data_IF_264569345904
#
_entry.id   IF_264569345904
#
_cell.length_a   1.000
_cell.length_b   1.000
_cell.length_c   1.000
_cell.angle_alpha   90.00
_cell.angle_beta   90.00
_cell.angle_gamma   90.00
#
_symmetry.space_group_name_H-M   'P 1'
#
loop_
_entity.id
_entity.type
_entity.pdbx_description
1 polymer ?
#
# COMPACT_ATOMS: atom_id res chain seq x y z
N UNK A 1 -15.84 -5.73 15.40
CA UNK A 1 -16.41 -7.02 15.07
C UNK A 1 -15.46 -8.24 14.93
N UNK A 2 -14.76 -7.93 13.91
CA UNK A 2 -13.70 -8.39 13.07
C UNK A 2 -12.50 -9.74 13.96
N UNK A 3 -12.08 -9.06 15.25
CA UNK A 3 -11.60 -9.83 16.02
C UNK A 3 -12.49 -10.87 16.66
N UNK A 4 -13.57 -10.26 17.18
CA UNK A 4 -14.60 -11.53 17.49
C UNK A 4 -14.75 -12.33 16.66
N UNK A 5 -15.20 -12.11 15.27
CA UNK A 5 -15.39 -12.90 14.44
C UNK A 5 -14.13 -13.87 13.87
N UNK A 6 -12.99 -13.64 14.33
CA UNK A 6 -11.64 -14.36 14.05
C UNK A 6 -12.12 -15.69 14.54
N UNK A 7 -11.80 -17.00 13.38
CA UNK A 7 -11.70 -18.46 13.72
C UNK A 7 -10.43 -18.95 13.09
N UNK A 8 -9.81 -19.58 14.03
CA UNK A 8 -8.20 -20.32 13.62
C UNK A 8 -7.14 -18.93 14.20
N UNK A 9 -5.93 -19.73 14.00
CA UNK A 9 -4.76 -19.56 14.06
C UNK A 9 -4.26 -18.27 13.53
N UNK A 10 -4.45 -17.56 12.54
CA UNK A 10 -4.39 -16.65 11.57
C UNK A 10 -4.70 -14.98 12.23
N UNK A 11 -3.39 -14.18 11.90
CA UNK A 11 -3.26 -13.43 12.49
C UNK A 11 -3.86 -12.05 11.58
N UNK A 12 -4.57 -11.14 12.69
CA UNK A 12 -5.13 -10.14 12.31
C UNK A 12 -4.53 -8.57 12.66
N UNK A 13 -4.26 -7.92 11.50
CA UNK A 13 -3.19 -6.94 11.14
C UNK A 13 -4.01 -5.59 10.74
N UNK A 14 -3.17 -4.58 11.49
CA UNK A 14 -4.20 -3.12 10.61
C UNK A 14 -2.66 -2.46 9.71
N UNK A 15 -2.94 -2.12 8.61
CA UNK A 15 -2.08 -1.05 8.34
C UNK A 15 -2.63 0.27 8.76
N UNK A 16 -1.59 1.22 9.54
CA UNK A 16 -1.66 2.40 9.87
C UNK A 16 -0.79 3.49 8.88
N UNK A 17 -1.42 4.49 8.47
CA UNK A 17 -0.46 5.61 7.65
C UNK A 17 -0.25 6.28 8.20
N UNK A 18 1.05 6.59 8.37
CA UNK A 18 1.44 8.43 9.21
C UNK A 18 0.88 9.57 8.24
N UNK A 19 0.53 9.35 6.97
CA UNK A 19 0.31 10.57 6.39
C UNK A 19 -1.16 10.61 6.07
N UNK A 20 -1.65 9.77 6.88
CA UNK A 20 -3.47 10.68 7.06
C UNK A 20 -3.27 11.44 8.31
N UNK A 21 -3.32 12.56 7.82
CA UNK A 21 -2.69 14.13 9.23
C UNK A 21 -3.96 14.24 9.31
N UNK A 22 -5.47 14.39 8.92
CA UNK A 22 -6.13 14.83 9.07
C UNK A 22 -6.46 16.49 10.10
N UNK A 23 -5.65 17.52 9.91
CA UNK A 23 -5.41 18.74 9.97
C UNK A 23 -4.70 18.70 11.56
N UNK A 24 -4.11 16.85 11.89
CA UNK A 24 -3.62 17.40 13.40
C UNK A 24 -2.63 15.71 13.52
N UNK A 25 -1.98 15.92 12.69
CA UNK A 25 -0.65 14.70 12.49
C UNK A 25 -0.86 13.66 13.48
N UNK A 26 -0.29 14.17 14.82
CA UNK A 26 0.73 13.88 15.40
C UNK A 26 -1.03 13.01 16.80
N UNK A 27 -2.07 13.61 16.76
CA UNK A 27 -3.10 13.81 17.55
C UNK A 27 -3.59 12.52 16.63
N UNK A 28 -4.19 12.53 15.35
CA UNK A 28 -4.87 11.50 14.92
C UNK A 28 -4.16 10.21 15.01
N UNK A 29 -3.17 10.26 14.38
CA UNK A 29 -2.01 9.07 14.73
C UNK A 29 -2.07 8.30 15.67
N UNK A 30 -1.73 9.04 16.73
CA UNK A 30 -1.92 8.57 18.18
C UNK A 30 -3.66 7.71 18.43
N UNK A 31 -4.66 8.28 18.04
CA UNK A 31 -5.56 7.99 18.39
C UNK A 31 -6.08 6.54 17.33
N UNK A 32 -5.60 7.02 16.01
CA UNK A 32 -5.46 5.48 15.18
C UNK A 32 -4.50 4.33 16.06
N UNK A 33 -3.59 4.65 16.13
CA UNK A 33 -2.74 3.50 16.56
C UNK A 33 -3.04 2.88 17.64
N UNK A 34 -3.71 3.83 18.43
CA UNK A 34 -4.00 3.21 20.27
C UNK A 34 -5.70 2.46 20.23
N UNK A 35 -6.03 3.09 19.00
CA UNK A 35 -7.79 2.44 19.28
C UNK A 35 -7.52 1.12 18.65
N UNK A 36 -6.41 0.71 17.46
CA UNK A 36 -6.39 -0.62 16.91
C UNK A 36 -5.78 -0.90 18.15
N UNK A 37 -4.56 -1.08 18.90
CA UNK A 37 -4.85 -1.94 19.94
C UNK A 37 -5.43 -2.22 20.97
N UNK A 38 -6.34 -0.86 21.35
CA UNK A 38 -7.54 -1.28 22.01
C UNK A 38 -9.02 -2.87 21.62
N UNK A 39 -8.79 -2.56 20.03
CA UNK A 39 -9.54 -3.41 19.36
C UNK A 39 -9.14 -4.68 19.86
N UNK A 40 -8.01 -4.78 20.03
CA UNK A 40 -7.58 -6.15 20.28
C UNK A 40 -6.81 -7.15 18.93
N UNK A 41 -6.56 -6.26 17.97
CA UNK A 41 -5.75 -6.68 16.61
C UNK A 41 -4.23 -7.41 16.99
N UNK A 42 -3.81 -8.58 16.32
CA UNK A 42 -2.45 -9.12 16.11
C UNK A 42 -1.31 -8.11 16.20
N UNK A 43 -1.24 -6.96 15.30
CA UNK A 43 -0.53 -6.03 15.20
C UNK A 43 -0.68 -5.18 14.43
N UNK A 44 0.20 -4.20 13.87
CA UNK A 44 -0.36 -2.96 13.13
C UNK A 44 1.32 -2.92 12.54
N UNK A 45 1.08 -2.92 11.36
CA UNK A 45 2.25 -2.34 9.92
C UNK A 45 1.89 -0.94 9.94
N UNK A 46 3.18 -0.39 10.00
CA UNK A 46 3.55 1.48 9.70
C UNK A 46 4.06 1.56 8.51
N UNK A 47 2.93 2.35 7.63
CA UNK A 47 2.90 2.58 6.31
C UNK A 47 2.58 4.20 5.93
N UNK A 48 3.34 4.16 4.65
CA UNK A 48 3.29 6.01 4.28
C UNK A 48 3.95 6.74 5.30
N UNK A 49 5.23 6.48 5.86
CA UNK A 49 5.60 7.72 6.41
C UNK A 49 6.93 6.86 7.08
N UNK A 50 8.10 7.45 7.80
CA UNK A 50 9.22 7.59 8.52
C UNK A 50 8.86 6.82 10.02
N UNK A 51 7.54 7.43 10.71
CA UNK A 51 7.51 6.80 12.28
C UNK A 51 8.03 6.84 13.09
N UNK A 52 8.79 7.89 12.66
CA UNK A 52 10.29 8.12 13.93
C UNK A 52 9.52 8.05 15.14
N UNK A 53 8.21 8.97 15.49
CA UNK A 53 7.86 8.76 16.57
C UNK A 53 7.06 8.26 17.08
N UNK A 54 6.18 6.80 15.79
CA UNK A 54 5.06 5.88 16.45
C UNK A 54 5.31 5.33 17.01
N UNK A 55 6.53 4.58 17.48
CA UNK A 55 6.06 3.93 18.81
C UNK A 55 6.26 4.48 19.86
N UNK A 56 6.53 5.82 20.61
CA UNK A 56 6.18 6.87 21.33
C UNK A 56 5.03 7.01 21.88
N UNK A 57 3.92 7.42 20.91
CA UNK A 57 2.74 7.46 20.58
C UNK A 57 2.23 5.85 21.33
N UNK A 58 2.58 5.13 21.92
CA UNK A 58 1.94 3.92 22.00
C UNK A 58 2.49 3.13 23.25
N UNK A 59 3.75 4.07 23.83
CA UNK A 59 4.90 3.17 24.32
C UNK A 59 3.95 2.96 26.28
N UNK A 60 2.99 3.45 26.63
CA UNK A 60 2.41 3.63 27.69
C UNK A 60 1.09 2.50 27.59
N UNK A 61 0.72 2.32 26.50
CA UNK A 61 -0.64 1.51 26.01
C UNK A 61 0.40 -0.45 26.97
N UNK A 62 -0.81 -1.12 27.33
CA UNK A 62 -0.29 -2.05 27.68
C UNK A 62 -0.20 -3.06 26.88
N UNK A 63 -1.31 -3.32 25.83
CA UNK A 63 -0.56 -3.83 24.41
C UNK A 63 0.71 -3.65 23.49
N UNK A 64 1.32 -2.68 24.04
CA UNK A 64 2.57 -2.20 23.33
C UNK A 64 3.39 -3.61 23.35
N UNK A 65 3.82 -3.65 24.38
CA UNK A 65 5.09 -5.09 24.48
C UNK A 65 4.55 -5.84 23.95
N UNK A 66 2.64 -6.73 23.31
CA UNK A 66 2.55 -7.79 23.21
C UNK A 66 2.33 -7.79 21.75
N UNK A 67 1.46 -6.35 21.01
CA UNK A 67 1.28 -6.53 19.74
C UNK A 67 2.52 -6.64 18.83
N UNK A 68 2.41 -7.31 18.15
CA UNK A 68 3.58 -7.18 16.32
C UNK A 68 3.53 -6.03 15.98
N UNK A 69 4.49 -5.02 16.22
CA UNK A 69 4.63 -3.79 15.11
C UNK A 69 5.87 -4.21 13.99
N UNK A 70 5.07 -3.93 13.09
CA UNK A 70 5.97 -3.98 12.06
C UNK A 70 6.10 -2.18 11.21
N UNK A 71 7.24 -2.01 10.79
CA UNK A 71 7.53 -1.25 9.77
C UNK A 71 7.67 -1.85 8.07
N UNK A 72 7.54 -0.86 7.42
CA UNK A 72 7.98 -0.66 5.72
C UNK A 72 8.88 0.63 5.58
N UNK A 73 9.78 -0.38 4.85
CA UNK A 73 11.13 1.05 4.56
C UNK A 73 11.01 0.63 2.91
N UNK A 74 12.04 1.53 2.14
CA UNK A 74 12.59 1.66 1.09
C UNK A 74 13.71 1.65 1.05
N UNK A 75 14.57 1.64 2.23
CA UNK A 75 16.00 1.85 1.93
C UNK A 75 16.71 1.44 3.81
N UNK A 76 18.15 0.71 3.34
CA UNK A 76 18.55 0.56 5.07
C UNK A 76 19.10 2.09 5.65
N UNK A 77 18.88 2.98 4.54
CA UNK A 77 19.20 4.69 5.37
C UNK A 77 17.56 5.04 6.66
N UNK A 78 16.59 4.55 6.05
CA UNK A 78 15.27 5.22 6.56
C UNK A 78 15.07 3.99 7.88
N UNK A 79 15.51 2.44 7.43
CA UNK A 79 15.52 1.57 8.79
C UNK A 79 16.45 1.94 10.19
N UNK A 80 17.77 2.41 9.31
CA UNK A 80 18.45 2.96 10.74
C UNK A 80 18.09 4.26 10.89
N UNK A 81 17.49 4.87 10.31
CA UNK A 81 17.02 5.91 11.55
C UNK A 81 15.58 6.20 11.94
N UNK A 82 15.03 5.08 11.68
CA UNK A 82 13.68 4.69 12.52
C UNK A 82 14.32 3.59 13.77
N UNK A 83 15.31 3.11 14.16
CA UNK A 83 16.02 1.74 14.81
C UNK A 83 16.83 3.03 15.86
N UNK A 84 17.56 4.01 15.26
CA UNK A 84 18.14 4.77 16.05
C UNK A 84 17.26 5.81 17.48
N UNK A 85 16.03 6.98 16.23
CA UNK A 85 15.49 7.07 16.65
C UNK A 85 14.42 6.39 17.76
N UNK A 86 13.85 5.16 17.82
CA UNK A 86 13.22 4.55 18.77
C UNK A 86 14.10 4.10 19.86
N UNK A 87 15.38 4.08 19.70
CA UNK A 87 16.63 2.95 20.53
C UNK A 87 16.18 3.32 22.26
N UNK A 88 15.36 4.30 22.71
CA UNK A 88 15.57 4.64 23.84
C UNK A 88 14.03 4.18 24.86
N UNK A 89 13.93 3.14 23.69
CA UNK A 89 12.31 2.68 24.00
C UNK A 89 12.60 1.22 24.23
N UNK A 90 13.79 0.72 23.88
CA UNK A 90 14.40 -0.44 24.56
C UNK A 90 13.69 -1.48 23.30
N UNK A 91 12.84 -0.90 22.34
CA UNK A 91 11.89 -2.06 21.42
C UNK A 91 12.31 -2.15 19.73
N UNK A 92 12.85 -3.00 19.83
CA UNK A 92 13.07 -3.15 18.28
C UNK A 92 11.63 -3.33 17.42
N UNK A 93 10.98 -2.97 15.72
CA UNK A 93 9.54 -3.78 15.33
C UNK A 93 10.03 -5.34 15.06
N UNK A 94 8.41 -6.09 15.11
CA UNK A 94 8.81 -7.19 15.46
C UNK A 94 9.09 -8.01 13.68
N UNK A 95 8.80 -6.97 12.84
CA UNK A 95 8.81 -7.43 11.44
C UNK A 95 9.68 -5.99 10.78
N UNK A 96 10.01 -5.98 9.81
CA UNK A 96 10.37 -5.04 8.52
C UNK A 96 9.92 -5.45 7.22
N UNK A 97 9.01 -4.94 6.52
CA UNK A 97 8.65 -5.32 5.00
C UNK A 97 9.57 -4.08 4.40
N UNK A 98 10.27 -4.67 3.23
CA UNK A 98 11.08 -3.82 2.41
C UNK A 98 10.08 -3.11 1.10
N UNK A 99 9.74 -2.39 0.96
CA UNK A 99 8.90 -2.09 -0.16
C UNK A 99 9.80 -1.78 -1.51
N UNK A 100 9.50 -2.68 -2.55
CA UNK A 100 10.23 -2.39 -3.84
C UNK A 100 9.78 -1.02 -4.82
N UNK A 101 10.41 -0.84 -5.58
CA UNK A 101 10.07 0.17 -6.70
C UNK A 101 8.67 -0.69 -7.61
N UNK A 102 8.59 -1.40 -8.17
CA UNK A 102 7.43 -2.14 -8.41
C UNK A 102 6.34 -2.56 -7.87
N UNK A 103 6.11 -1.94 -6.15
CA UNK A 103 5.30 -1.60 -5.75
C UNK A 103 3.99 -0.81 -6.08
N UNK A 104 2.69 -0.92 -5.58
CA UNK A 104 1.31 -0.54 -6.02
C UNK A 104 1.19 0.98 -5.27
N UNK A 105 0.36 1.76 -5.84
CA UNK A 105 -0.27 3.13 -5.20
C UNK A 105 1.00 3.54 -4.56
N UNK A 106 1.19 4.57 -3.82
CA UNK A 106 2.54 5.35 -3.42
C UNK A 106 3.21 4.67 -3.46
N UNK A 107 4.60 5.34 -4.19
CA UNK A 107 5.73 4.85 -3.67
C UNK A 107 6.93 5.56 -2.54
N UNK A 108 7.67 4.46 -2.08
CA UNK A 108 8.56 4.80 -0.99
C UNK A 108 10.24 5.58 -1.84
N UNK A 109 9.66 5.83 -3.30
CA UNK A 109 10.92 6.65 -3.90
C UNK A 109 10.24 7.66 -4.94
N UNK A 110 11.28 8.01 -5.13
CA UNK A 110 11.26 9.46 -6.50
C UNK A 110 10.49 9.36 -7.18
N UNK A 111 11.05 10.05 -8.29
CA UNK A 111 10.63 9.20 -10.20
C UNK A 111 11.39 8.70 -10.92
N UNK A 112 12.79 8.91 -9.79
CA UNK A 112 13.76 7.86 -9.98
C UNK A 112 13.94 6.40 -9.80
N UNK A 113 12.52 6.30 -9.32
CA UNK A 113 11.66 4.98 -8.86
C UNK A 113 12.87 3.74 -9.72
N UNK A 114 12.45 3.73 -11.01
CA UNK A 114 13.36 2.64 -11.85
C UNK A 114 14.68 2.22 -11.97
N UNK A 115 15.32 3.52 -11.51
CA UNK A 115 16.51 2.83 -10.86
C UNK A 115 17.15 1.85 -9.62
N UNK A 116 16.28 1.62 -8.88
CA UNK A 116 16.16 0.72 -7.44
C UNK A 116 15.92 -0.65 -8.12
N UNK A 117 16.19 -1.81 -7.03
CA UNK A 117 16.21 -2.83 -7.26
C UNK A 117 15.60 -3.08 -5.86
N UNK A 118 14.13 -4.15 -5.57
CA UNK A 118 14.08 -5.04 -4.46
C UNK A 118 14.66 -5.59 -3.77
N UNK A 119 15.56 -6.97 -5.12
CA UNK A 119 16.94 -7.19 -4.38
C UNK A 119 17.53 -7.03 -3.99
N UNK A 120 18.15 -6.00 -4.43
CA UNK A 120 19.61 -5.34 -4.12
C UNK A 120 19.10 -4.73 -2.55
N UNK A 121 18.41 -3.83 -2.21
CA UNK A 121 17.61 -3.15 -1.15
C UNK A 121 17.54 -4.17 -0.19
N UNK A 122 16.62 -5.57 -0.16
CA UNK A 122 16.83 -6.38 0.34
C UNK A 122 17.66 -7.17 0.93
N UNK A 123 18.51 -7.12 0.15
CA UNK A 123 20.09 -7.84 0.68
C UNK A 123 21.43 -6.85 1.19
N UNK A 124 21.02 -5.86 1.11
CA UNK A 124 21.70 -4.54 1.82
C UNK A 124 20.73 -4.55 2.97
N UNK A 125 20.00 -4.89 3.52
CA UNK A 125 19.54 -4.42 4.83
C UNK A 125 19.18 -6.11 5.28
N UNK A 126 19.48 -7.09 5.11
CA UNK A 126 19.71 -8.21 5.46
C UNK A 126 21.62 -8.44 6.11
N UNK A 127 22.13 -7.71 5.41
CA UNK A 127 23.86 -7.33 5.67
C UNK A 127 23.66 -7.10 6.53
N UNK A 128 23.23 -5.83 6.87
CA UNK A 128 22.99 -4.87 7.87
C UNK A 128 22.25 -5.21 9.21
N UNK A 129 20.90 -6.40 9.09
CA UNK A 129 20.81 -6.75 9.75
C UNK A 129 21.16 -7.61 11.01
N UNK A 130 22.04 -8.91 10.04
CA UNK A 130 23.09 -10.11 10.40
C UNK A 130 24.23 -9.26 11.36
N UNK A 131 25.16 -8.11 10.72
CA UNK A 131 25.87 -7.56 10.96
C UNK A 131 25.82 -6.92 12.43
N UNK A 132 24.87 -6.43 13.00
CA UNK A 132 24.27 -5.69 13.59
C UNK A 132 23.60 -6.99 14.98
N UNK A 133 23.39 -8.13 14.35
CA UNK A 133 23.15 -9.25 15.46
C UNK A 133 21.15 -9.29 15.63
N UNK A 134 20.88 -8.15 14.87
CA UNK A 134 19.38 -7.96 14.79
C UNK A 134 18.23 -9.29 14.02
N UNK A 135 18.00 -10.23 14.68
CA UNK A 135 17.10 -10.65 14.59
C UNK A 135 15.61 -10.29 14.29
N UNK A 136 15.98 -9.78 13.27
CA UNK A 136 14.13 -8.63 12.72
C UNK A 136 13.79 -9.64 11.60
N UNK A 137 13.02 -10.16 11.32
CA UNK A 137 12.09 -10.82 9.85
C UNK A 137 12.57 -9.91 9.09
N UNK A 138 12.84 -9.56 7.86
CA UNK A 138 12.69 -9.20 6.55
C UNK A 138 11.56 -9.54 5.80
N UNK A 139 10.77 -8.76 4.68
CA UNK A 139 9.35 -9.33 4.25
C UNK A 139 9.61 -8.31 3.35
N UNK A 140 10.15 -8.92 1.76
CA UNK A 140 10.29 -8.43 0.54
C UNK A 140 8.65 -7.49 0.13
N UNK A 141 8.74 -6.66 -0.55
CA UNK A 141 7.24 -6.41 -1.12
C UNK A 141 7.55 -6.03 -3.02
N UNK A 142 6.67 -5.85 -3.54
CA UNK A 142 6.22 -5.22 -4.61
C UNK A 142 6.92 -5.69 -5.73
N UNK A 143 6.18 -5.94 -6.85
CA UNK A 143 6.77 -6.70 -8.04
C UNK A 143 7.16 -8.50 -8.12
N UNK A 144 6.58 -9.20 -6.72
CA UNK A 144 6.40 -10.65 -6.40
C UNK A 144 5.29 -10.89 -7.05
N UNK A 145 5.31 -11.83 -8.07
CA UNK A 145 3.61 -12.13 -8.89
C UNK A 145 3.67 -13.80 -9.00
N UNK A 146 5.00 -14.45 -8.75
CA UNK A 146 4.39 -15.71 -8.56
C UNK A 146 4.84 -16.51 -7.40
N UNK A 147 4.57 -17.88 -7.73
CA UNK A 147 5.43 -18.77 -6.46
C UNK A 147 6.58 -18.88 -6.36
N UNK A 148 7.24 -18.70 -7.30
CA UNK A 148 8.67 -18.77 -7.88
C UNK A 148 9.46 -17.45 -7.35
N UNK A 149 9.09 -16.64 -7.66
CA UNK A 149 9.25 -15.24 -6.96
C UNK A 149 9.86 -15.06 -5.72
N UNK A 150 8.54 -15.60 -5.20
CA UNK A 150 8.26 -15.79 -3.28
C UNK A 150 9.57 -16.72 -3.21
N UNK A 151 9.70 -17.89 -3.04
CA UNK A 151 10.96 -19.01 -3.65
C UNK A 151 12.41 -18.01 -3.29
N UNK A 152 12.04 -17.55 -4.22
CA UNK A 152 14.03 -16.88 -4.94
C UNK A 152 14.17 -16.07 -3.60
N UNK A 153 13.15 -15.23 -2.99
CA UNK A 153 13.38 -14.50 -1.65
C UNK A 153 13.49 -14.97 -0.12
N UNK A 154 12.72 -15.95 -0.18
CA UNK A 154 13.05 -17.09 1.01
C UNK A 154 14.48 -17.58 1.01
N UNK A 155 14.83 -18.27 -0.08
CA UNK A 155 16.33 -19.05 0.00
C UNK A 155 17.40 -17.71 0.22
N UNK A 156 17.04 -16.54 -0.27
CA UNK A 156 18.04 -15.15 -0.08
C UNK A 156 17.78 -14.71 1.19
N UNK A 157 17.01 -15.88 2.31
CA UNK A 157 17.21 -15.35 3.56
C UNK A 157 15.80 -14.59 4.12
N UNK A 158 14.94 -14.30 3.46
CA UNK A 158 13.57 -13.16 3.82
C UNK A 158 12.88 -14.35 4.63
N UNK A 159 12.51 -13.70 5.38
CA UNK A 159 11.71 -14.47 6.70
C UNK A 159 10.13 -14.81 5.61
N UNK A 160 9.57 -14.06 4.99
CA UNK A 160 8.10 -13.95 4.41
C UNK A 160 8.40 -13.08 3.27
N UNK A 161 7.59 -12.95 2.34
CA UNK A 161 7.20 -11.82 1.16
C UNK A 161 5.74 -11.64 1.42
N UNK A 162 5.34 -10.37 1.19
CA UNK A 162 4.14 -9.92 1.08
C UNK A 162 3.93 -9.62 -0.69
N UNK A 163 2.45 -9.98 -0.66
CA UNK A 163 2.52 -9.77 -2.36
C UNK A 163 0.38 -9.69 -2.05
N UNK A 164 -0.01 -8.72 -3.51
CA UNK A 164 -1.11 -7.93 -3.27
C UNK A 164 -1.72 -7.77 -4.60
N UNK A 165 -1.08 -7.48 -6.19
CA UNK A 165 -1.86 -7.20 -7.22
C UNK A 165 -2.29 -8.28 -7.72
N UNK A 166 -1.94 -9.55 -7.14
CA UNK A 166 -2.92 -10.47 -7.89
C UNK A 166 -4.18 -10.69 -7.06
N UNK A 167 -4.38 -10.57 -5.63
CA UNK A 167 -5.68 -10.56 -5.20
C UNK A 167 -6.55 -9.17 -5.22
N UNK A 168 -6.06 -7.95 -6.03
CA UNK A 168 -7.01 -6.87 -6.56
C UNK A 168 -8.30 -7.72 -7.28
N UNK A 169 -8.34 -8.88 -8.21
CA UNK A 169 -8.92 -9.17 -8.83
C UNK A 169 -9.99 -10.63 -8.42
N UNK A 170 -9.50 -10.83 -6.86
CA UNK A 170 -10.21 -12.00 -6.18
C UNK A 170 -12.05 -11.38 -6.06
N UNK A 171 -12.63 -12.17 -5.93
CA UNK A 171 -14.11 -12.56 -5.10
C UNK A 171 -14.37 -11.59 -4.15
N UNK A 172 -12.96 -11.99 -3.38
CA UNK A 172 -12.78 -11.18 -1.55
C UNK A 172 -12.65 -9.82 -1.39
N UNK A 173 -12.07 -9.40 -2.67
CA UNK A 173 -11.71 -7.96 -2.71
C UNK A 173 -12.87 -7.27 -2.61
N UNK A 174 -13.08 -6.11 -2.10
CA UNK A 174 -14.03 -4.97 -1.84
C UNK A 174 -14.58 -4.32 -3.22
N UNK A 175 -13.66 -4.58 -4.00
CA UNK A 175 -13.97 -3.78 -5.54
C UNK A 175 -14.90 -4.05 -6.01
N UNK A 176 -15.78 -3.19 -6.47
CA UNK A 176 -16.93 -3.62 -7.59
C UNK A 176 -16.22 -4.32 -9.03
N UNK A 177 -16.74 -5.52 -9.58
CA UNK A 177 -16.36 -6.69 -10.07
C UNK A 177 -16.52 -5.55 -11.84
N UNK A 178 -16.87 -5.21 -12.15
CA UNK A 178 -16.75 -3.93 -13.15
C UNK A 178 -15.13 -3.59 -13.34
N UNK A 179 -15.04 -2.83 -12.08
CA UNK A 179 -13.33 -2.36 -11.62
C UNK A 179 -12.25 -3.37 -12.23
N UNK A 180 -12.63 -4.40 -11.09
CA UNK A 180 -11.55 -5.85 -11.14
C UNK A 180 -11.62 -5.70 -12.66
N UNK A 181 -12.56 -5.62 -13.75
CA UNK A 181 -12.15 -6.08 -15.18
C UNK A 181 -11.50 -5.12 -15.54
N UNK A 182 -11.28 -3.95 -15.33
CA UNK A 182 -10.52 -2.99 -15.84
C UNK A 182 -8.91 -3.10 -15.63
N UNK A 183 -8.42 -3.64 -14.47
CA UNK A 183 -7.46 -4.55 -14.03
C UNK A 183 -7.03 -5.45 -15.00
N UNK A 184 -7.76 -6.56 -15.24
CA UNK A 184 -7.25 -7.51 -16.28
C UNK A 184 -7.28 -7.15 -17.44
N UNK A 185 -7.71 -6.09 -18.12
CA UNK A 185 -8.28 -5.38 -19.23
C UNK A 185 -6.40 -4.60 -19.47
N UNK A 186 -6.12 -4.38 -18.43
CA UNK A 186 -4.61 -3.61 -18.31
C UNK A 186 -3.51 -3.65 -19.41
N UNK A 187 -3.30 -3.52 -20.56
CA UNK A 187 -1.89 -3.40 -21.16
C UNK A 187 -0.54 -2.76 -19.99
N UNK A 188 0.94 -3.46 -20.42
CA UNK A 188 1.96 -2.81 -19.53
C UNK A 188 2.01 -0.82 -19.83
N UNK A 189 1.65 -0.39 -20.99
CA UNK A 189 1.62 0.66 -21.15
C UNK A 189 0.28 1.69 -20.43
N UNK A 190 -0.78 0.50 -19.79
CA UNK A 190 -1.73 1.49 -19.18
C UNK A 190 -1.12 2.01 -17.36
N UNK A 191 -0.03 1.71 -17.37
CA UNK A 191 0.54 1.18 -15.72
C UNK A 191 1.24 2.48 -15.78
N UNK A 192 1.00 3.45 -15.40
CA UNK A 192 1.81 4.69 -15.15
C UNK A 192 1.90 5.27 -13.21
N UNK A 193 2.90 6.22 -13.52
CA UNK A 193 3.50 6.88 -12.09
C UNK A 193 3.78 7.75 -12.46
N UNK A 194 2.63 8.48 -11.84
CA UNK A 194 2.32 10.35 -11.62
C UNK A 194 2.71 10.41 -10.49
N UNK A 195 2.55 12.00 -10.54
CA UNK A 195 3.10 13.35 -9.54
C UNK A 195 1.25 13.84 -8.90
N UNK A 196 -0.09 13.24 -9.44
CA UNK A 196 -1.31 13.40 -9.33
C UNK A 196 -1.59 13.81 -7.77
N UNK A 197 -1.15 12.76 -6.99
CA UNK A 197 -1.38 12.65 -5.94
C UNK A 197 -1.17 13.68 -4.66
N UNK A 198 -2.29 14.20 -4.36
CA UNK A 198 -2.11 15.59 -3.14
C UNK A 198 -1.48 15.46 -1.79
N UNK A 199 -0.43 14.24 -1.68
CA UNK A 199 0.83 13.68 -0.63
C UNK A 199 1.86 14.48 -1.33
N UNK A 200 1.93 14.54 -2.63
CA UNK A 200 3.31 14.71 -2.69
C UNK A 200 4.13 13.35 -3.08
N UNK A 201 3.91 12.44 -2.67
CA UNK A 201 4.55 11.10 -3.55
C UNK A 201 4.31 10.75 -4.54
N UNK A 202 5.41 9.75 -5.21
CA UNK A 202 4.70 9.44 -6.87
C UNK A 202 3.69 7.98 -6.67
N UNK A 203 3.15 7.95 -7.61
CA UNK A 203 1.49 7.20 -7.47
C UNK A 203 1.81 6.44 -8.57
N UNK A 204 1.53 4.96 -8.41
CA UNK A 204 1.60 3.99 -9.08
C UNK A 204 -0.42 3.69 -9.55
N UNK A 205 -0.65 4.04 -10.70
CA UNK A 205 -2.58 3.78 -10.85
C UNK A 205 -2.21 3.36 -12.56
N UNK A 206 -3.76 2.67 -12.87
CA UNK A 206 -4.04 2.89 -14.35
C UNK A 206 -4.61 4.52 -15.06
N UNK A 207 -3.69 4.22 -16.13
CA UNK A 207 -4.29 5.83 -16.87
C UNK A 207 -5.65 5.76 -16.90
N UNK A 208 -6.23 5.06 -17.15
CA UNK A 208 -7.75 4.94 -17.14
C UNK A 208 -8.63 5.28 -15.90
N UNK A 209 -7.77 5.37 -15.08
CA UNK A 209 -8.52 5.49 -13.53
C UNK A 209 -9.64 6.98 -13.80
N UNK A 210 -10.84 6.88 -13.42
CA UNK A 210 -12.36 7.97 -13.71
C UNK A 210 -11.33 9.41 -12.60
N UNK A 211 -10.56 9.22 -11.64
CA UNK A 211 -9.82 10.32 -10.87
C UNK A 211 -9.38 10.77 -11.22
N UNK A 212 -8.57 10.82 -12.36
CA UNK A 212 -7.54 11.36 -13.43
C UNK A 212 -8.72 12.96 -14.17
N UNK A 213 -8.20 13.96 -14.06
CA UNK A 213 -8.60 14.78 -14.52
C UNK A 213 -10.31 15.46 -13.94
N UNK A 214 -10.13 14.66 -13.33
CA UNK A 214 -11.87 14.42 -12.37
C UNK A 214 -11.73 16.14 -11.62
N UNK A 215 -12.43 16.89 -11.95
CA UNK A 215 -12.51 18.41 -11.16
C UNK A 215 -14.18 18.03 -10.16
N UNK A 216 -13.91 17.03 -9.24
CA UNK A 216 -14.93 17.02 -8.35
C UNK A 216 -14.55 17.83 -7.23
N UNK A 217 -16.02 18.39 -6.98
CA UNK A 217 -15.65 19.85 -6.13
C UNK A 217 -15.01 18.87 -4.99
N UNK A 218 -14.42 19.43 -3.72
CA UNK A 218 -13.68 18.76 -2.48
C UNK A 218 -14.12 18.58 -1.53
N UNK A 219 -14.36 17.54 -0.64
CA UNK A 219 -15.28 17.06 0.31
C UNK A 219 -14.78 17.08 1.46
N UNK A 220 -13.69 17.87 2.27
CA UNK A 220 -12.60 18.05 3.00
C UNK A 220 -13.01 17.61 4.56
N UNK A 221 -14.60 18.10 4.53
CA UNK A 221 -15.58 18.09 5.68
C UNK A 221 -16.25 16.90 6.55
N UNK A 222 -16.00 16.14 5.00
CA UNK A 222 -16.73 14.74 5.71
C UNK A 222 -16.03 13.81 5.86
N UNK A 223 -14.75 14.22 4.95
CA UNK A 223 -13.46 12.91 4.84
C UNK A 223 -12.42 13.62 5.28
N UNK A 224 -11.80 14.87 4.74
CA UNK A 224 -10.60 15.29 5.29
C UNK A 224 -9.17 14.55 5.63
N UNK A 225 -8.80 13.16 5.14
CA UNK A 225 -8.00 12.50 5.22
C UNK A 225 -6.83 12.83 4.84
N UNK A 226 -6.41 13.75 4.13
CA UNK A 226 -5.25 14.16 3.66
C UNK A 226 -4.91 15.51 3.82
N UNK A 227 -5.72 16.11 4.35
CA UNK A 227 -5.76 17.58 5.29
C UNK A 227 -4.23 17.50 5.86
N UNK A 228 -2.98 18.22 5.63
CA UNK A 228 -1.99 18.45 6.24
C UNK A 228 -2.30 19.24 7.40
N UNK A 229 -0.91 19.32 7.86
CA UNK A 229 -0.78 19.67 9.49
C UNK A 229 -1.65 20.88 9.93
N UNK A 230 -1.80 22.20 8.48
CA UNK A 230 -2.21 22.82 8.55
C UNK A 230 -3.39 23.40 8.09
N UNK A 231 -4.20 22.14 8.07
CA UNK A 231 -5.60 21.90 7.22
C UNK A 231 -5.37 21.92 6.14
N UNK A 232 -4.29 21.99 4.86
CA UNK A 232 -4.96 23.03 3.41
C UNK A 232 -4.52 21.01 2.45
N UNK A 233 -5.10 21.12 1.38
CA UNK A 233 -4.62 20.48 0.64
C UNK A 233 -4.38 20.68 -0.77
N UNK A 234 -3.62 20.16 -1.68
CA UNK A 234 -2.96 20.35 -2.69
C UNK A 234 -4.35 20.18 -3.54
N UNK A 235 -4.94 19.32 -3.53
CA UNK A 235 -6.33 19.48 -4.68
C UNK A 235 -7.19 20.36 -4.27
N UNK A 236 -7.60 20.91 -3.23
CA UNK A 236 -8.00 22.31 -3.12
C UNK A 236 -7.29 23.94 -3.72
N UNK A 237 -5.90 23.88 -3.45
CA UNK A 237 -5.88 25.02 -4.36
C UNK A 237 -5.86 24.78 -5.78
N UNK A 238 -5.36 23.65 -6.57
CA UNK A 238 -5.76 23.24 -7.69
C UNK A 238 -6.82 22.98 -8.25
N UNK A 239 -7.87 22.80 -7.79
CA UNK A 239 -9.46 22.92 -7.82
C UNK A 239 -9.76 24.67 -7.66
N UNK A 240 -9.40 25.03 -6.84
CA UNK A 240 -10.01 26.46 -6.96
C UNK A 240 -9.03 27.46 -7.93
N UNK A 241 -7.96 26.96 -8.30
CA UNK A 241 -7.12 27.62 -9.15
C UNK A 241 -7.99 27.46 -10.73
N UNK A 242 -8.25 26.34 -11.08
CA UNK A 242 -9.52 26.01 -12.20
C UNK A 242 -10.62 26.14 -11.99
N UNK A 243 -11.41 25.96 -11.00
CA UNK A 243 -12.74 27.14 -11.01
C UNK A 243 -12.79 28.85 -11.32
N UNK A 244 -11.51 29.23 -10.85
CA UNK A 244 -11.07 30.85 -11.13
C UNK A 244 -10.86 31.02 -12.36
N UNK A 245 -10.38 29.80 -13.44
CA UNK A 245 -9.89 30.31 -14.42
C UNK A 245 -10.34 30.14 -15.54
N UNK A 246 -11.86 29.53 -15.30
CA UNK A 246 -13.38 29.07 -16.15
C UNK A 246 -14.76 29.52 -14.90
N UNK A 247 -14.68 30.65 -15.06
CA UNK A 247 -15.86 30.56 -14.68
C UNK A 247 -17.27 30.64 -14.96
N UNK A 248 -17.26 30.28 -15.87
CA UNK A 248 -18.45 29.96 -16.75
C UNK A 248 -18.83 28.29 -16.80
N UNK A 249 -17.87 27.51 -15.82
CA UNK A 249 -17.74 26.12 -16.58
C UNK A 249 -18.59 25.63 -15.42
N UNK A 250 -19.81 24.78 -15.96
CA UNK A 250 -20.28 24.10 -15.55
C UNK A 250 -19.93 23.01 -14.25
N UNK A 251 -18.03 22.27 -14.73
CA UNK A 251 -17.40 21.53 -14.06
C UNK A 251 -16.24 21.52 -15.04
N UNK A 252 -15.44 21.88 -14.11
CA UNK A 252 -13.89 22.21 -14.40
C UNK A 252 -12.95 20.77 -14.35
N UNK A 253 -11.96 20.84 -15.09
CA UNK A 253 -10.77 19.57 -15.07
C UNK A 253 -10.06 19.93 -14.26
N UNK A 254 -9.45 19.17 -13.43
CA UNK A 254 -8.20 19.02 -12.29
C UNK A 254 -7.18 18.25 -13.01
N UNK A 255 -5.97 18.41 -14.02
CA UNK A 255 -5.27 17.22 -14.33
C UNK A 255 -4.32 17.27 -13.50
N UNK A 256 -3.62 18.13 -12.83
CA UNK A 256 -2.50 18.04 -12.11
C UNK A 256 -2.56 17.66 -10.72
N UNK A 257 -3.94 17.49 -10.05
CA UNK A 257 -4.13 16.97 -8.61
C UNK A 257 -5.37 16.07 -8.72
N UNK A 258 -5.49 14.89 -7.76
CA UNK A 258 -6.67 14.50 -7.72
C UNK A 258 -7.04 14.05 -6.40
N UNK A 259 -8.44 14.61 -5.65
CA UNK A 259 -8.81 14.61 -4.95
C UNK A 259 -9.20 12.78 -4.61
N UNK A 260 -7.81 12.22 -3.73
CA UNK A 260 -7.71 10.89 -3.52
C UNK A 260 -9.31 10.39 -2.65
N UNK A 261 -9.51 11.50 -1.25
CA UNK A 261 -10.56 11.08 -0.31
C UNK A 261 -11.48 10.53 -1.24
N UNK A 262 -11.93 11.25 -2.31
CA UNK A 262 -13.47 11.19 -2.97
C UNK A 262 -13.46 9.76 -3.36
N UNK A 263 -12.23 9.89 -4.14
CA UNK A 263 -12.41 8.63 -5.02
C UNK A 263 -12.12 7.68 -4.95
N UNK A 264 -11.54 7.17 -3.66
CA UNK A 264 -10.92 6.49 -3.02
C UNK A 264 -12.15 5.65 -2.37
N UNK A 265 -13.37 6.77 -2.08
CA UNK A 265 -14.17 6.31 -1.67
C UNK A 265 -15.62 6.15 -2.74
N UNK A 266 -15.60 6.19 -3.82
CA UNK A 266 -15.74 6.18 -4.82
C UNK A 266 -16.06 4.52 -5.78
N UNK A 267 -14.37 4.14 -5.46
CA UNK A 267 -13.72 3.56 -6.30
C UNK A 267 -13.46 3.82 -7.54
N UNK A 268 -13.07 5.45 -7.61
CA UNK A 268 -12.81 5.33 -9.09
C UNK A 268 -11.18 5.89 -9.04
N UNK A 269 -10.67 5.59 -8.34
CA UNK A 269 -8.78 5.58 -8.12
C UNK A 269 -8.21 4.05 -7.95
N UNK A 270 -7.55 3.90 -9.32
CA UNK A 270 -7.30 2.50 -9.66
C UNK A 270 -5.88 2.65 -9.25
N UNK A 271 -5.59 2.70 -8.10
CA UNK A 271 -4.22 2.25 -7.90
C UNK A 271 -4.18 0.96 -8.40
N UNK A 272 -2.56 0.63 -8.75
CA UNK A 272 -1.97 -0.92 -8.65
C UNK A 272 -0.63 -1.24 -9.16
N UNK A 273 -0.26 -2.30 -8.85
CA UNK A 273 1.21 -2.45 -9.00
C UNK A 273 1.87 -2.73 -10.11
N UNK A 274 3.20 -2.88 -10.25
CA UNK A 274 3.48 -2.91 -11.47
C UNK A 274 3.19 -3.69 -13.18
N UNK A 275 2.89 -5.59 -12.06
CA UNK A 275 2.41 -6.17 -12.76
C UNK A 275 0.94 -6.33 -13.43
N UNK A 276 0.31 -4.97 -12.75
CA UNK A 276 -0.94 -5.09 -13.30
C UNK A 276 -1.56 -5.81 -14.59
N UNK A 277 -0.32 -5.51 -15.62
CA UNK A 277 -0.97 -6.01 -17.20
C UNK A 277 -0.59 -7.51 -17.16
N UNK A 278 0.25 -8.34 -16.48
CA UNK A 278 0.09 -9.61 -16.39
C UNK A 278 -1.34 -10.50 -15.71
N UNK A 279 -2.57 -9.72 -15.30
CA UNK A 279 -3.72 -10.34 -14.70
C UNK A 279 -4.35 -11.13 -15.50
N UNK A 280 -4.50 -10.54 -16.73
CA UNK A 280 -5.18 -10.85 -17.85
C UNK A 280 -4.60 -12.43 -18.41
N UNK A 281 -3.19 -13.31 -17.47
CA UNK A 281 -2.64 -14.25 -17.87
C UNK A 281 -2.90 -15.35 -16.91
N UNK A 282 -3.31 -14.81 -15.72
CA UNK A 282 -3.80 -15.92 -14.23
C UNK A 282 -5.51 -16.25 -13.96
N UNK A 283 -6.10 -15.71 -15.74
CA UNK A 283 -7.42 -16.06 -15.43
C UNK A 283 -7.69 -16.46 -16.82
N UNK A 284 -9.09 -17.18 -16.78
CA UNK A 284 -9.76 -17.22 -18.24
C UNK A 284 -10.76 -16.17 -18.78
N UNK A 285 -10.83 -16.15 -20.13
CA UNK A 285 -11.97 -15.13 -20.64
C UNK A 285 -12.51 -15.70 -21.06
N UNK A 286 -13.96 -15.24 -20.56
CA UNK A 286 -15.43 -15.83 -20.71
C UNK A 286 -15.68 -15.67 -21.97
N UNK A 287 -17.23 -16.36 -22.41
CA UNK A 287 -17.46 -16.14 -23.79
C UNK A 287 -18.13 -14.88 -23.99
N UNK A 288 -18.81 -13.92 -22.67
CA UNK A 288 -19.20 -12.58 -23.19
C UNK A 288 -17.76 -11.53 -23.19
N UNK A 289 -16.57 -11.97 -23.03
CA UNK A 289 -15.43 -11.13 -23.25
C UNK A 289 -14.84 -10.91 -21.66
N UNK A 290 -15.56 -10.96 -20.66
CA UNK A 290 -15.11 -10.75 -19.44
C UNK A 290 -14.06 -11.88 -18.86
N UNK A 291 -13.36 -11.55 -17.67
CA UNK A 291 -12.46 -12.51 -17.37
C UNK A 291 -13.31 -13.38 -15.49
N UNK A 292 -12.35 -14.63 -15.47
CA UNK A 292 -13.13 -15.35 -14.27
C UNK A 292 -12.62 -14.90 -13.10
N UNK A 293 -13.43 -14.13 -11.93
CA UNK A 293 -13.18 -13.79 -10.91
C UNK A 293 -12.73 -15.21 -10.06
N UNK A 294 -11.17 -14.94 -9.54
CA UNK A 294 -10.73 -15.79 -8.47
C UNK A 294 -11.56 -15.94 -7.27
N UNK A 295 -11.18 -17.50 -6.32
CA UNK A 295 -11.09 -16.77 -5.04
C UNK A 295 -9.42 -16.30 -4.79
N UNK A 296 -9.40 -15.81 -3.67
CA UNK A 296 -8.40 -15.62 -2.52
C UNK A 296 -7.76 -16.75 -2.50
N UNK A 297 -8.51 -17.68 -1.67
CA UNK A 297 -7.86 -18.84 -1.83
C UNK A 297 -6.95 -20.02 -2.83
N UNK A 298 -7.94 -19.73 -4.50
CA UNK A 298 -6.74 -20.00 -5.94
C UNK A 298 -5.56 -18.94 -5.93
N UNK A 299 -5.78 -18.43 -5.90
CA UNK A 299 -4.65 -17.14 -5.75
C UNK A 299 -3.50 -17.57 -4.52
N UNK A 300 -3.60 -17.77 -3.35
CA UNK A 300 -3.31 -17.83 -2.15
C UNK A 300 -2.59 -19.72 -2.81
N UNK A 301 -2.92 -20.83 -3.18
CA UNK A 301 -2.64 -21.72 -3.24
C UNK A 301 -1.65 -21.70 -4.38
N UNK A 302 -1.92 -21.07 -5.87
CA UNK A 302 -0.99 -20.64 -6.76
C UNK A 302 0.64 -20.20 -6.38
N UNK A 303 0.02 -18.74 -5.10
CA UNK A 303 1.93 -19.11 -5.01
C UNK A 303 2.44 -20.04 -4.04
N UNK A 304 1.44 -20.84 -3.37
CA UNK A 304 2.32 -21.89 -2.63
C UNK A 304 2.87 -23.14 -3.53
N UNK A 305 2.45 -23.60 -4.59
CA UNK A 305 2.58 -24.94 -5.51
C UNK A 305 2.50 -24.66 -6.93
N UNK A 306 2.65 -23.91 -7.57
CA UNK A 306 3.19 -23.11 -8.74
C UNK A 306 4.66 -22.99 -8.73
N UNK A 307 5.24 -23.87 -10.05
CA UNK A 307 6.84 -24.01 -10.43
C UNK A 307 7.10 -23.04 -11.77
N UNK A 308 8.53 -22.85 -11.46
CA UNK A 308 9.06 -22.75 -12.91
C UNK A 308 8.42 -21.19 -13.62
N UNK A 309 8.37 -20.29 -12.63
CA UNK A 309 7.24 -18.84 -13.01
C UNK A 309 5.83 -19.10 -13.35
N UNK A 310 5.53 -20.33 -13.42
CA UNK A 310 4.03 -20.78 -13.89
C UNK A 310 2.94 -20.11 -13.30
N UNK A 311 1.72 -19.62 -13.42
CA UNK A 311 0.58 -19.66 -13.22
C UNK A 311 -0.50 -20.64 -13.24
N UNK A 312 -0.78 -20.83 -12.03
CA UNK A 312 -1.99 -21.97 -12.72
C UNK A 312 -3.24 -21.33 -12.73
N UNK A 313 -3.91 -21.29 -13.92
CA UNK A 313 -5.23 -20.85 -13.97
C UNK A 313 -6.57 -21.69 -13.93
N UNK A 314 -7.47 -21.15 -13.50
CA UNK A 314 -8.75 -21.85 -12.63
C UNK A 314 -9.24 -23.01 -13.73
N UNK A 315 -10.07 -24.11 -13.58
CA UNK A 315 -10.57 -25.31 -13.98
C UNK A 315 -11.28 -24.63 -14.63
#
# INVERSE_FOLDING_TARGET
RTMAAKRGDGLIFINCMEKLTMNAPRETLRVRLRSALDAGIDGITLSAGLHLGSFALMEDHPRFRHARLGIIVSSLRALQLFLRKNARLNRLPDYVIVEGPLAGGHLGFGMDWAKYDLRAITGEILQYLQAEKLAIPLIPAGGIFTGSDAVSYLESGAAAVQVATRFTVTRECGLPDGIKQEYFKAAEDDIEVNMISPTGYPMRMLKGSPAIGAGIRPNCEAYGYLLDGSGNCAYITAYNREVAAHPDAKKVVVMDKTCLCTHMRNFDCWTCGHYTYRLKHTSTRLPDGSYRLLSAEHVFRDYQFSVDGKVALPE
#
